data_IF_906471301833
#
_entry.id   IF_906471301833
#
_cell.length_a   1.000
_cell.length_b   1.000
_cell.length_c   1.000
_cell.angle_alpha   90.00
_cell.angle_beta   90.00
_cell.angle_gamma   90.00
#
_symmetry.space_group_name_H-M   'P 1'
#
loop_
_entity.id
_entity.type
_entity.pdbx_description
1 polymer ?
#
# COMPACT_ATOMS: atom_id res chain seq x y z
N UNK A 1 8.20 5.34 -9.42
CA UNK A 1 8.50 4.65 -7.82
C UNK A 1 7.08 3.62 -8.17
N UNK A 2 7.57 2.57 -8.08
CA UNK A 2 6.95 1.58 -7.87
C UNK A 2 7.36 0.60 -6.30
N UNK A 3 5.99 -0.10 -5.59
CA UNK A 3 5.97 -0.82 -4.31
C UNK A 3 6.58 -2.32 -5.14
N UNK A 4 7.94 -2.49 -4.78
CA UNK A 4 8.57 -3.90 -4.06
C UNK A 4 8.25 -5.30 -3.54
N UNK A 5 7.72 -4.81 -2.17
CA UNK A 5 8.01 -6.01 -1.51
C UNK A 5 6.49 -5.09 -0.63
N UNK A 6 5.79 -6.45 0.15
CA UNK A 6 4.72 -6.47 1.09
C UNK A 6 5.27 -6.93 2.05
N UNK A 7 4.81 -6.93 3.17
CA UNK A 7 5.11 -7.83 4.48
C UNK A 7 3.39 -7.58 5.36
N UNK A 8 2.54 -8.62 5.43
CA UNK A 8 1.47 -8.59 5.80
C UNK A 8 1.80 -8.52 7.36
N UNK A 9 1.35 -8.19 8.60
CA UNK A 9 2.50 -7.84 9.73
C UNK A 9 0.84 -8.52 10.71
N UNK A 10 -0.28 -8.01 10.55
CA UNK A 10 -1.21 -7.67 11.49
C UNK A 10 -2.48 -7.53 11.14
N UNK A 11 -4.10 -7.61 10.94
CA UNK A 11 -5.02 -7.11 10.64
C UNK A 11 -5.05 -6.12 9.07
N UNK A 12 -4.68 -4.63 9.33
CA UNK A 12 -4.63 -4.04 8.15
C UNK A 12 -2.97 -2.90 8.07
N UNK A 13 -2.44 -3.57 8.92
CA UNK A 13 -0.53 -3.22 9.06
C UNK A 13 -0.04 -4.06 8.06
N UNK A 14 0.80 -3.23 6.94
CA UNK A 14 1.58 -3.76 6.18
C UNK A 14 2.98 -3.09 6.44
N UNK A 15 4.15 -3.61 5.74
CA UNK A 15 5.31 -3.12 5.55
C UNK A 15 5.88 -2.99 3.97
N UNK A 16 5.49 -1.82 3.71
CA UNK A 16 5.77 -1.12 2.26
C UNK A 16 7.16 -1.46 2.14
N UNK A 17 7.93 -1.75 0.98
CA UNK A 17 9.24 -1.41 0.78
C UNK A 17 9.06 -1.37 -1.18
N UNK A 18 9.86 -0.09 -1.27
CA UNK A 18 9.54 0.99 -2.46
C UNK A 18 10.90 0.65 -3.00
N UNK A 19 10.65 1.06 -4.58
CA UNK A 19 12.13 0.70 -5.84
C UNK A 19 13.60 0.98 -5.38
N UNK A 20 13.19 2.00 -4.21
CA UNK A 20 14.03 3.00 -3.49
C UNK A 20 14.32 2.65 -2.21
N UNK A 21 14.52 1.41 -2.41
CA UNK A 21 14.59 0.75 -0.77
C UNK A 21 13.69 1.55 0.25
N UNK A 22 13.16 2.78 0.25
CA UNK A 22 12.39 2.87 0.99
C UNK A 22 11.52 2.68 1.97
N UNK A 23 11.64 2.10 3.03
CA UNK A 23 10.60 1.25 3.46
C UNK A 23 9.68 2.00 4.66
N UNK A 24 8.56 1.41 5.06
CA UNK A 24 7.65 2.12 6.08
C UNK A 24 6.40 1.09 6.22
N UNK A 25 6.45 0.60 7.50
CA UNK A 25 5.30 -0.12 8.28
C UNK A 25 3.64 1.43 8.51
N UNK A 26 2.92 1.17 7.93
CA UNK A 26 1.77 1.76 7.73
C UNK A 26 0.44 0.86 7.95
N UNK A 27 -0.76 1.58 8.47
CA UNK A 27 -1.84 0.64 8.69
C UNK A 27 -3.03 1.52 7.89
N UNK A 28 -3.27 0.56 6.84
CA UNK A 28 -4.06 0.44 5.43
C UNK A 28 -5.75 0.73 6.02
N UNK A 29 -5.91 0.41 7.26
CA UNK A 29 -7.79 0.63 7.07
C UNK A 29 -8.14 1.89 6.96
N UNK A 30 -7.58 2.91 6.87
CA UNK A 30 -8.37 4.20 6.27
C UNK A 30 -8.56 3.73 4.93
N UNK A 31 -7.66 3.72 4.26
CA UNK A 31 -7.61 3.43 2.68
C UNK A 31 -8.39 1.99 2.66
N UNK A 32 -8.11 1.06 2.68
CA UNK A 32 -8.91 -0.21 2.15
C UNK A 32 -10.40 -0.67 2.97
N UNK A 33 -10.33 -0.29 4.36
CA UNK A 33 -11.27 -0.95 5.23
C UNK A 33 -12.60 -0.55 4.73
N UNK A 34 -13.07 0.36 3.73
CA UNK A 34 -14.41 0.06 3.55
C UNK A 34 -14.76 -0.65 2.24
N UNK A 35 -13.69 -1.55 2.12
CA UNK A 35 -13.82 -2.18 0.57
C UNK A 35 -13.27 -3.77 0.46
N UNK A 36 -12.01 -3.88 1.53
CA UNK A 36 -11.49 -4.92 1.91
C UNK A 36 -11.67 -5.19 3.27
N UNK A 37 -12.69 -6.56 3.44
CA UNK A 37 -12.57 -7.05 4.25
C UNK A 37 -11.35 -7.85 5.85
N UNK A 38 -11.78 -7.74 7.28
CA UNK A 38 -10.42 -7.97 7.41
C UNK A 38 -10.07 -9.35 7.35
N UNK A 39 -11.17 -10.38 6.34
CA UNK A 39 -10.51 -11.60 6.12
C UNK A 39 -10.05 -11.34 4.91
N UNK A 40 -10.14 -10.90 3.78
CA UNK A 40 -10.16 -10.69 2.92
C UNK A 40 -8.52 -9.85 1.94
N UNK A 41 -7.35 -9.36 3.62
CA UNK A 41 -6.50 -8.35 3.68
C UNK A 41 -5.59 -9.18 3.47
N UNK A 42 -5.60 -11.03 3.55
CA UNK A 42 -4.48 -12.04 3.19
C UNK A 42 -4.32 -11.90 1.03
N UNK A 43 -5.38 -11.43 0.38
CA UNK A 43 -5.32 -11.79 -0.88
C UNK A 43 -4.38 -10.55 -1.36
N UNK A 44 -3.80 -9.43 -0.52
CA UNK A 44 -2.68 -8.94 -0.76
C UNK A 44 -1.74 -9.45 -2.37
N UNK A 45 -1.79 -8.54 -3.16
CA UNK A 45 -0.63 -9.13 -4.12
C UNK A 45 -0.05 -7.96 -4.55
N UNK A 46 1.23 -8.22 -4.97
CA UNK A 46 2.01 -6.76 -5.85
C UNK A 46 1.57 -7.05 -7.93
N UNK A 47 1.01 -6.54 -8.01
CA UNK A 47 1.10 -6.17 -9.42
C UNK A 47 2.33 -6.15 -10.24
N UNK A 48 2.56 -7.25 -11.09
CA UNK A 48 3.73 -7.15 -11.60
C UNK A 48 4.15 -5.96 -12.81
N UNK A 49 2.74 -5.48 -13.60
CA UNK A 49 3.37 -4.86 -14.37
C UNK A 49 3.14 -3.65 -14.13
N UNK A 50 2.32 -2.94 -13.13
CA UNK A 50 2.64 -1.45 -12.83
C UNK A 50 2.97 -1.53 -11.12
N UNK A 51 3.49 -2.39 -10.71
CA UNK A 51 3.97 -2.16 -9.07
C UNK A 51 2.71 -1.46 -8.14
N UNK A 52 1.83 -2.08 -8.26
CA UNK A 52 0.65 -1.68 -7.14
C UNK A 52 0.15 -2.68 -6.07
N UNK A 53 -0.26 -1.98 -5.18
CA UNK A 53 -0.81 -3.42 -3.86
C UNK A 53 -2.40 -3.81 -4.40
N UNK A 54 -2.55 -4.61 -4.73
CA UNK A 54 -4.29 -4.72 -5.17
C UNK A 54 -4.20 -6.43 -3.95
N UNK A 55 -6.11 -6.18 -4.04
CA UNK A 55 -6.51 -7.12 -3.16
C UNK A 55 -7.86 -7.54 -3.87
N UNK A 56 -8.36 -8.57 -3.44
CA UNK A 56 -9.43 -9.33 -4.01
C UNK A 56 -9.11 -9.75 -5.20
N UNK A 57 -8.00 -9.97 -5.79
CA UNK A 57 -7.92 -10.41 -7.69
C UNK A 57 -7.75 -9.54 -8.02
N UNK A 58 -7.51 -8.23 -7.71
CA UNK A 58 -7.25 -6.72 -8.30
C UNK A 58 -8.17 -5.95 -8.70
N UNK A 59 -9.41 -5.88 -8.06
CA UNK A 59 -10.73 -5.25 -7.75
C UNK A 59 -10.82 -4.31 -6.94
N UNK A 60 -9.64 -4.62 -5.67
CA UNK A 60 -8.95 -2.79 -5.06
C UNK A 60 -7.95 -2.68 -5.43
N UNK A 61 -7.25 -1.91 -6.06
CA UNK A 61 -5.90 -1.29 -5.92
C UNK A 61 -5.25 -0.34 -5.54
N UNK A 62 -4.35 -0.13 -5.35
CA UNK A 62 -3.74 0.96 -4.44
C UNK A 62 -2.38 1.55 -5.30
N UNK A 63 -2.46 2.67 -6.23
CA UNK A 63 -1.07 3.00 -6.78
C UNK A 63 -0.14 3.28 -5.47
N UNK A 64 1.27 3.26 -6.52
CA UNK A 64 2.39 3.21 -5.39
C UNK A 64 2.51 5.28 -5.27
N UNK A 65 2.34 5.60 -6.12
CA UNK A 65 2.13 7.11 -5.17
C UNK A 65 1.18 6.99 -4.35
N UNK A 66 0.12 6.66 -3.99
CA UNK A 66 -1.13 6.75 -3.15
C UNK A 66 -0.38 6.13 -1.69
N UNK A 67 0.39 4.81 -1.85
CA UNK A 67 0.94 4.29 -0.69
C UNK A 67 2.02 5.30 -0.33
N UNK A 68 2.83 5.81 -0.79
CA UNK A 68 4.30 6.67 -0.70
C UNK A 68 3.44 7.61 0.50
N UNK A 69 2.57 8.64 -0.38
CA UNK A 69 1.97 9.42 0.21
C UNK A 69 0.96 9.41 1.79
N UNK A 70 0.50 8.54 1.57
CA UNK A 70 0.02 7.76 3.13
C UNK A 70 0.99 7.25 3.72
N UNK A 71 2.10 6.57 3.85
CA UNK A 71 3.49 6.44 4.08
C UNK A 71 4.06 7.71 4.86
N UNK A 72 3.67 8.67 4.14
CA UNK A 72 4.35 10.26 4.53
C UNK A 72 5.72 10.35 3.72
N UNK A 73 5.98 9.56 2.82
CA UNK A 73 7.67 8.89 2.26
C UNK A 73 7.47 10.52 0.91
N UNK A 74 5.89 11.37 0.94
CA UNK A 74 6.68 11.95 0.56
C UNK A 74 5.84 13.63 1.11
N UNK A 75 6.87 14.21 0.98
CA UNK A 75 6.98 15.58 1.37
C UNK A 75 5.52 16.34 0.51
N UNK A 76 4.42 16.47 0.75
CA UNK A 76 3.73 17.75 0.23
C UNK A 76 4.37 18.64 0.24
N UNK A 77 4.93 19.57 -0.50
CA UNK A 77 5.25 20.86 -0.20
C UNK A 77 3.96 21.53 0.09
N UNK A 78 3.29 21.76 1.43
CA UNK A 78 2.90 22.65 1.75
C UNK A 78 2.87 24.34 1.47
N UNK A 79 2.30 24.65 0.09
CA UNK A 79 2.28 25.85 -0.14
C UNK A 79 1.62 26.60 0.95
N UNK A 80 2.39 27.56 2.05
CA UNK A 80 2.54 28.39 2.72
C UNK A 80 2.83 29.43 2.17
#
# INVERSE_FOLDING_TARGET
MKLQRIEHQAAYRFVLTFENDACREVDLQDLIGQHVALGEVQTARIDPEWGCLEFLDGRVDIEPKTLLRYAGLIEDKRAA
#
